data_IF_024679922480
#
_entry.id   IF_024679922480
#
_cell.length_a   1.000
_cell.length_b   1.000
_cell.length_c   1.000
_cell.angle_alpha   90.00
_cell.angle_beta   90.00
_cell.angle_gamma   90.00
#
_symmetry.space_group_name_H-M   'P 1'
#
loop_
_entity.id
_entity.type
_entity.pdbx_description
1 polymer ?
#
# COMPACT_ATOMS: atom_id res chain seq x y z
N UNK A 1 7.58 17.51 -0.73
CA UNK A 1 6.27 17.88 -1.73
C UNK A 1 5.20 17.53 -0.30
N UNK A 2 4.28 17.63 -0.43
CA UNK A 2 3.51 17.80 0.64
C UNK A 2 2.47 16.68 0.32
N UNK A 3 1.93 15.69 1.48
CA UNK A 3 1.36 14.53 0.65
C UNK A 3 -0.21 14.31 1.27
N UNK A 4 -1.00 14.64 -0.08
CA UNK A 4 -3.02 14.41 0.65
C UNK A 4 -2.95 13.40 0.94
N UNK A 5 -4.09 13.34 1.00
CA UNK A 5 -5.27 11.77 1.43
C UNK A 5 -4.99 11.08 0.25
N UNK A 6 -5.54 11.81 -0.90
CA UNK A 6 -5.63 11.34 -2.24
C UNK A 6 -4.09 10.14 -2.86
N UNK A 7 -3.08 10.73 -1.82
CA UNK A 7 -1.49 10.06 -2.31
C UNK A 7 -1.51 8.93 -1.69
N UNK A 8 -2.45 8.31 -0.55
CA UNK A 8 -2.23 7.37 0.41
C UNK A 8 -3.75 6.46 0.24
N UNK A 9 -3.22 5.10 -0.03
CA UNK A 9 -4.04 4.05 -0.22
C UNK A 9 -3.92 2.61 0.62
N UNK A 10 -4.55 2.24 1.44
CA UNK A 10 -4.40 0.69 1.97
C UNK A 10 -4.41 -0.36 0.08
N UNK A 11 -3.27 -0.87 1.14
CA UNK A 11 -2.98 -1.95 0.05
C UNK A 11 -2.64 -3.37 0.32
N UNK A 12 -2.98 -3.89 -0.63
CA UNK A 12 -2.54 -5.96 -0.06
C UNK A 12 -1.93 -6.28 -1.05
N UNK A 13 -1.26 -7.97 -0.72
CA UNK A 13 -0.24 -8.14 -1.86
C UNK A 13 -1.06 -8.53 -2.93
N UNK A 14 -0.13 -8.05 -4.31
CA UNK A 14 -0.57 -8.75 -5.63
C UNK A 14 -0.59 -9.89 -5.79
N UNK A 15 -1.53 -10.28 -6.09
CA UNK A 15 -1.61 -11.80 -6.49
C UNK A 15 -2.74 -11.59 -8.07
N UNK A 16 -1.88 -11.96 -9.61
CA UNK A 16 -2.44 -12.00 -10.67
C UNK A 16 -2.99 -13.24 -10.79
N UNK A 17 -4.16 -13.40 -11.12
CA UNK A 17 -5.27 -14.78 -11.55
C UNK A 17 -4.15 -15.40 -13.09
N UNK A 18 -3.85 -16.72 -12.90
CA UNK A 18 -3.04 -17.15 -14.01
C UNK A 18 -3.29 -19.19 -13.91
N UNK A 19 -3.91 -19.68 -15.01
CA UNK A 19 -4.24 -20.72 -15.22
C UNK A 19 -3.58 -21.42 -15.06
N UNK A 20 -4.19 -22.79 -14.56
CA UNK A 20 -2.41 -23.75 -14.07
C UNK A 20 -2.35 -23.71 -12.68
N UNK A 21 -2.95 -22.56 -12.10
CA UNK A 21 -2.34 -22.28 -10.56
C UNK A 21 -3.56 -22.70 -9.45
N UNK A 22 -3.09 -23.27 -8.73
CA UNK A 22 -3.97 -23.68 -7.26
C UNK A 22 -3.66 -22.85 -6.46
N UNK A 23 -5.04 -22.06 -5.78
CA UNK A 23 -5.04 -21.12 -4.78
C UNK A 23 -5.59 -21.94 -3.84
N UNK A 24 -5.39 -21.30 -2.57
CA UNK A 24 -5.83 -21.21 -1.37
C UNK A 24 -7.09 -21.05 -1.26
N UNK A 25 -8.80 -21.78 -0.62
CA UNK A 25 -9.73 -21.18 -0.19
C UNK A 25 -9.57 -20.36 0.92
N UNK A 26 -10.37 -19.56 1.29
CA UNK A 26 -10.70 -18.99 2.77
C UNK A 26 -11.11 -20.18 2.97
N UNK A 27 -10.38 -19.69 4.69
CA UNK A 27 -10.60 -20.65 5.87
C UNK A 27 -10.47 -19.98 7.07
N UNK A 28 -11.66 -20.04 7.82
CA UNK A 28 -11.49 -19.22 9.33
C UNK A 28 -10.31 -19.85 9.83
N UNK A 29 -10.42 -20.78 10.42
CA UNK A 29 -8.87 -21.57 11.23
C UNK A 29 -7.41 -22.14 10.31
N UNK A 30 -7.32 -21.31 9.46
CA UNK A 30 -6.27 -21.60 9.50
C UNK A 30 -4.98 -21.26 10.13
N UNK A 31 -4.40 -22.23 10.25
CA UNK A 31 -3.16 -22.55 11.78
C UNK A 31 -2.00 -23.49 11.86
N UNK A 32 -1.23 -23.20 12.51
CA UNK A 32 -0.09 -24.35 12.86
C UNK A 32 -0.83 -25.64 12.36
N UNK A 33 -2.10 -25.81 13.06
CA UNK A 33 -2.46 -27.30 13.23
C UNK A 33 -3.34 -27.43 11.88
N UNK A 34 -3.81 -26.50 10.81
CA UNK A 34 -4.44 -26.59 9.71
C UNK A 34 -4.07 -25.36 8.60
N UNK A 35 -3.41 -26.05 7.87
CA UNK A 35 -2.29 -25.41 7.07
C UNK A 35 -3.24 -25.31 5.82
N UNK A 36 -3.17 -24.07 4.76
CA UNK A 36 -3.68 -23.67 3.73
C UNK A 36 -3.07 -25.12 2.24
N UNK A 37 -3.52 -25.10 1.87
CA UNK A 37 -3.01 -26.12 0.61
C UNK A 37 -1.73 -25.48 -0.18
N UNK A 38 -1.62 -24.21 -0.11
CA UNK A 38 -0.49 -23.36 -0.19
C UNK A 38 1.10 -23.91 0.94
N UNK A 39 0.41 -24.62 2.04
CA UNK A 39 0.81 -24.60 3.23
C UNK A 39 1.16 -23.40 4.24
N UNK A 40 0.15 -22.46 3.87
CA UNK A 40 0.46 -20.96 4.83
C UNK A 40 -0.52 -21.43 6.19
N UNK A 41 0.09 -20.68 7.50
CA UNK A 41 -0.48 -21.07 9.01
C UNK A 41 -1.10 -20.00 9.56
N UNK A 42 -1.21 -19.02 8.34
CA UNK A 42 -2.02 -17.78 8.69
C UNK A 42 -2.60 -17.63 7.27
N UNK A 43 -4.08 -17.13 7.83
CA UNK A 43 -5.03 -16.67 6.44
C UNK A 43 -4.43 -15.73 5.30
N UNK A 44 -3.58 -14.69 6.12
CA UNK A 44 -2.89 -13.47 5.04
C UNK A 44 -1.80 -13.68 4.51
N UNK A 45 -1.62 -14.85 4.88
CA UNK A 45 -0.37 -15.49 3.96
C UNK A 45 -0.85 -16.20 2.88
N UNK A 46 -2.01 -16.63 3.24
CA UNK A 46 -2.70 -17.85 2.36
C UNK A 46 -2.70 -16.80 0.87
N UNK A 47 -2.59 -17.71 -0.32
CA UNK A 47 -3.08 -17.34 -1.53
C UNK A 47 -4.75 -17.34 -1.92
N UNK A 48 -5.74 -16.73 -1.12
CA UNK A 48 -7.26 -16.70 -1.20
C UNK A 48 -7.87 -15.74 -1.87
N UNK A 49 -6.62 -14.59 -2.94
CA UNK A 49 -7.06 -13.54 -3.30
C UNK A 49 -6.48 -13.40 -4.31
N UNK A 50 -6.79 -12.69 -5.33
CA UNK A 50 -6.53 -13.05 -7.01
C UNK A 50 -7.33 -11.74 -7.64
N UNK A 51 -6.27 -10.48 -8.36
CA UNK A 51 -7.04 -9.89 -9.41
C UNK A 51 -7.21 -10.52 -10.65
N UNK A 52 -8.17 -10.24 -11.64
CA UNK A 52 -8.60 -11.21 -12.90
C UNK A 52 -7.35 -9.85 -13.55
N UNK A 53 -7.46 -9.79 -15.07
CA UNK A 53 -7.61 -9.44 -16.34
C UNK A 53 -8.07 -8.23 -16.48
N UNK A 54 -9.28 -7.89 -15.75
CA UNK A 54 -10.25 -6.57 -15.82
C UNK A 54 -9.77 -5.57 -14.61
N UNK A 55 -8.79 -5.88 -13.80
CA UNK A 55 -8.64 -5.34 -12.57
C UNK A 55 -9.65 -5.34 -11.45
N UNK A 56 -10.36 -6.40 -11.75
CA UNK A 56 -10.96 -6.60 -10.29
C UNK A 56 -10.52 -7.75 -9.39
N UNK A 57 -10.93 -7.69 -8.30
CA UNK A 57 -10.19 -8.26 -7.08
C UNK A 57 -11.30 -9.43 -6.47
N UNK A 58 -11.35 -11.09 -6.52
CA UNK A 58 -12.01 -12.00 -6.12
C UNK A 58 -11.34 -12.88 -4.90
N UNK A 59 -12.53 -13.22 -4.09
CA UNK A 59 -11.67 -14.12 -2.76
C UNK A 59 -12.11 -15.44 -3.34
N UNK A 60 -11.25 -16.64 -3.11
CA UNK A 60 -11.55 -17.57 -3.23
C UNK A 60 -12.16 -18.14 -2.11
N UNK A 61 -13.65 -19.11 -2.76
CA UNK A 61 -14.31 -19.34 -1.12
C UNK A 61 -14.20 -20.57 -1.30
N UNK A 62 -14.13 -21.21 -2.59
CA UNK A 62 -13.86 -23.26 -2.59
C UNK A 62 -12.70 -23.45 -3.62
N UNK A 63 -11.98 -24.10 -3.74
CA UNK A 63 -10.74 -24.33 -4.44
C UNK A 63 -11.05 -25.48 -5.31
N UNK A 64 -11.96 -26.29 -5.18
CA UNK A 64 -12.22 -27.23 -5.66
C UNK A 64 -11.61 -28.55 -5.29
N UNK A 65 -11.37 -28.76 -4.39
CA UNK A 65 -10.43 -29.82 -3.40
C UNK A 65 -9.05 -28.92 -3.46
N UNK A 66 -8.62 -28.12 -3.77
CA UNK A 66 -7.37 -28.00 -4.22
C UNK A 66 -6.87 -28.22 -4.94
N UNK A 67 -7.49 -28.30 -6.09
CA UNK A 67 -6.80 -28.54 -7.63
C UNK A 67 -6.49 -27.28 -8.86
N UNK A 68 -6.03 -27.32 -9.86
CA UNK A 68 -5.54 -26.20 -10.58
C UNK A 68 -7.13 -25.36 -11.16
N UNK A 69 -6.50 -24.14 -10.86
CA UNK A 69 -7.68 -23.14 -11.09
C UNK A 69 -7.53 -22.88 -12.78
N UNK A 70 -8.52 -22.91 -13.34
CA UNK A 70 -8.22 -22.68 -15.17
C UNK A 70 -9.43 -21.94 -16.09
N UNK A 71 -10.58 -21.49 -15.22
CA UNK A 71 -11.24 -20.60 -15.56
C UNK A 71 -11.31 -19.41 -14.74
N UNK A 72 -10.86 -18.20 -15.38
CA UNK A 72 -10.98 -16.86 -14.44
C UNK A 72 -12.30 -16.27 -13.75
N UNK A 73 -11.75 -16.06 -12.91
CA UNK A 73 -13.16 -14.75 -12.24
C UNK A 73 -13.40 -14.12 -12.81
N UNK A 74 -14.85 -13.90 -13.47
CA UNK A 74 -15.63 -12.55 -14.27
C UNK A 74 -16.52 -12.07 -13.74
N UNK A 75 -17.33 -12.29 -12.73
CA UNK A 75 -18.71 -12.22 -12.35
C UNK A 75 -18.27 -10.99 -11.61
N UNK A 76 -19.12 -9.69 -11.63
CA UNK A 76 -18.99 -8.34 -10.79
C UNK A 76 -20.17 -8.95 -9.95
N UNK A 77 -21.25 -9.60 -9.91
CA UNK A 77 -22.35 -9.44 -8.90
C UNK A 77 -21.42 -9.99 -7.15
N UNK A 78 -22.86 -9.34 -6.99
CA UNK A 78 -22.66 -9.15 -5.32
C UNK A 78 -23.02 -10.73 -4.66
N UNK A 79 -22.83 -11.80 -5.38
CA UNK A 79 -23.24 -13.20 -4.98
C UNK A 79 -22.19 -14.19 -5.13
N UNK A 80 -21.90 -15.16 -4.50
CA UNK A 80 -20.62 -16.12 -4.81
C UNK A 80 -21.27 -17.08 -5.91
N UNK A 81 -20.14 -17.34 -6.92
CA UNK A 81 -20.67 -17.72 -7.96
C UNK A 81 -19.36 -18.81 -8.25
N UNK A 82 -19.72 -20.05 -9.15
CA UNK A 82 -19.31 -21.29 -9.55
C UNK A 82 -18.12 -20.86 -10.59
N UNK A 83 -17.14 -21.10 -11.25
CA UNK A 83 -16.70 -21.13 -12.29
C UNK A 83 -16.62 -23.02 -12.98
N UNK A 84 -16.16 -22.72 -14.34
CA UNK A 84 -16.47 -23.95 -14.60
C UNK A 84 -15.60 -25.25 -14.37
N UNK A 85 -14.38 -24.99 -13.67
CA UNK A 85 -13.27 -25.47 -12.84
C UNK A 85 -13.71 -25.90 -11.47
N UNK A 86 -14.60 -25.95 -11.25
CA UNK A 86 -15.72 -26.07 -9.77
C UNK A 86 -15.79 -25.18 -8.55
N UNK A 87 -14.30 -24.54 -9.34
CA UNK A 87 -14.05 -23.32 -8.19
C UNK A 87 -15.55 -22.58 -7.63
N UNK A 88 -15.64 -21.58 -6.77
CA UNK A 88 -16.07 -20.57 -6.15
C UNK A 88 -15.33 -19.07 -6.17
N UNK A 89 -15.84 -18.01 -6.54
CA UNK A 89 -15.41 -17.26 -6.26
C UNK A 89 -16.07 -16.35 -5.57
N UNK A 90 -15.88 -14.96 -5.33
CA UNK A 90 -16.62 -13.84 -4.71
C UNK A 90 -15.93 -12.51 -4.95
N UNK A 91 -16.74 -11.60 -6.01
CA UNK A 91 -16.29 -10.31 -5.73
C UNK A 91 -16.20 -9.37 -5.14
N UNK A 92 -14.69 -8.89 -4.75
CA UNK A 92 -14.58 -8.06 -3.72
C UNK A 92 -14.53 -6.51 -4.06
N UNK A 93 -13.78 -6.28 -5.01
CA UNK A 93 -13.98 -4.46 -5.41
C UNK A 93 -13.08 -4.59 -7.00
N UNK A 94 -13.37 -3.44 -7.77
CA UNK A 94 -12.71 -3.39 -8.97
C UNK A 94 -11.42 -2.27 -8.54
N UNK A 95 -10.41 -2.35 -8.97
CA UNK A 95 -9.49 -0.83 -9.30
C UNK A 95 -9.82 -0.23 -10.89
N UNK A 96 -10.24 1.15 -9.87
CA UNK A 96 -10.35 2.21 -11.37
C UNK A 96 -8.84 2.54 -12.23
N UNK A 97 -9.11 3.04 -12.71
CA UNK A 97 -7.84 2.97 -14.08
C UNK A 97 -6.84 4.42 -13.23
N UNK A 98 -7.50 5.12 -12.45
CA UNK A 98 -6.82 6.09 -11.12
C UNK A 98 -5.82 5.36 -10.12
N UNK A 99 -6.96 4.30 -9.61
CA UNK A 99 -6.32 3.13 -8.55
C UNK A 99 -4.89 2.33 -9.20
N UNK A 100 -4.87 1.92 -10.73
CA UNK A 100 -3.87 1.29 -10.92
C UNK A 100 -2.70 2.10 -11.19
N UNK A 101 -3.16 3.11 -12.23
CA UNK A 101 -1.74 4.24 -12.19
C UNK A 101 -1.04 4.22 -10.74
N UNK A 102 -1.92 4.86 -9.56
CA UNK A 102 -1.17 5.90 -8.79
C UNK A 102 -1.17 4.20 -7.40
N UNK A 103 -1.95 3.17 -7.40
CA UNK A 103 -1.68 2.24 -6.61
C UNK A 103 -1.06 0.81 -6.43
N UNK A 104 -1.09 0.09 -8.02
CA UNK A 104 -0.49 -0.65 -8.17
C UNK A 104 1.27 -1.08 -8.70
N UNK A 105 1.73 -1.89 -7.97
CA UNK A 105 3.11 -2.08 -7.99
C UNK A 105 3.72 -3.40 -8.63
N UNK A 106 4.64 -4.20 -8.39
CA UNK A 106 4.57 -5.50 -8.76
C UNK A 106 4.17 -6.10 -7.87
N UNK A 107 4.44 -6.05 -6.71
CA UNK A 107 4.01 -6.77 -4.93
C UNK A 107 2.63 -6.36 -4.76
N UNK A 108 1.87 -5.25 -4.37
CA UNK A 108 1.31 -4.77 -4.35
C UNK A 108 -0.24 -3.59 -4.80
N UNK A 109 -1.28 -4.10 -4.68
CA UNK A 109 -2.41 -3.36 -5.40
C UNK A 109 -3.40 -2.37 -4.34
N UNK A 110 -4.04 -1.61 -4.60
CA UNK A 110 -5.08 -0.78 -4.20
C UNK A 110 -5.94 -1.76 -3.31
N UNK A 111 -6.61 -1.28 -2.39
CA UNK A 111 -7.73 -2.14 -1.39
C UNK A 111 -8.68 -1.67 -1.16
N UNK A 112 -9.78 -1.92 -1.27
CA UNK A 112 -10.77 -0.77 -1.00
C UNK A 112 -12.08 -1.89 -0.93
N UNK A 113 -13.56 -1.37 0.34
CA UNK A 113 -14.38 -2.21 0.28
C UNK A 113 -15.97 -1.36 -0.73
N UNK A 114 -16.22 -2.19 -1.72
CA UNK A 114 -17.01 -1.86 -2.70
C UNK A 114 -18.13 -2.11 -1.56
N UNK A 115 -19.22 -0.92 -1.88
CA UNK A 115 -20.66 -0.28 -0.88
C UNK A 115 -21.38 -1.46 -1.18
N UNK A 116 -22.07 -1.55 -2.27
CA UNK A 116 -22.86 -2.56 -2.73
C UNK A 116 -22.51 -4.07 -2.62
N UNK A 117 -21.22 -4.68 -2.51
CA UNK A 117 -20.91 -5.72 -2.00
C UNK A 117 -20.64 -5.67 -0.36
N UNK A 118 -20.84 -4.89 -0.05
CA UNK A 118 -20.75 -4.95 1.36
C UNK A 118 -22.20 -4.69 2.35
N UNK A 119 -22.53 -3.79 1.40
CA UNK A 119 -24.34 -3.44 1.40
C UNK A 119 -24.96 -4.97 1.59
N UNK A 120 -24.62 -6.33 0.89
CA UNK A 120 -25.18 -7.34 0.41
C UNK A 120 -24.72 -8.47 1.58
N UNK A 121 -23.85 -7.79 2.11
CA UNK A 121 -22.85 -9.22 2.95
C UNK A 121 -23.58 -9.63 3.92
N UNK A 122 -23.81 -10.97 4.41
CA UNK A 122 -24.99 -11.40 5.46
C UNK A 122 -24.01 -11.47 6.55
N UNK A 123 -24.37 -11.48 7.75
CA UNK A 123 -23.32 -12.21 8.83
C UNK A 123 -23.59 -13.40 9.23
N UNK A 124 -22.32 -14.14 9.40
CA UNK A 124 -22.74 -15.69 9.82
C UNK A 124 -23.35 -16.46 7.99
N UNK A 125 -23.84 -15.84 7.11
CA UNK A 125 -24.06 -16.51 6.04
C UNK A 125 -22.94 -18.08 5.54
N UNK A 126 -23.72 -19.09 6.06
CA UNK A 126 -22.66 -20.16 5.36
C UNK A 126 -22.75 -20.72 3.94
N UNK A 127 -21.29 -20.81 3.80
CA UNK A 127 -21.37 -20.87 2.00
C UNK A 127 -20.33 -22.20 1.85
N UNK A 128 -19.48 -22.78 2.55
CA UNK A 128 -18.26 -23.71 2.23
C UNK A 128 -18.31 -24.63 3.54
N UNK A 129 -18.74 -26.35 2.96
CA UNK A 129 -18.57 -27.02 3.94
C UNK A 129 -17.21 -28.12 3.65
N UNK A 130 -16.54 -29.00 4.28
CA UNK A 130 -15.19 -29.60 3.94
C UNK A 130 -15.93 -31.00 4.96
N UNK A 131 -15.58 -32.03 4.00
CA UNK A 131 -15.68 -33.73 4.17
C UNK A 131 -13.98 -33.75 4.71
N UNK A 132 -14.06 -33.58 6.36
CA UNK A 132 -12.60 -33.97 6.81
C UNK A 132 -12.24 -35.53 6.67
N UNK A 133 -13.46 -36.19 7.18
CA UNK A 133 -13.50 -37.75 7.47
C UNK A 133 -15.27 -37.92 6.72
N UNK A 134 -15.30 -39.19 5.80
CA UNK A 134 -16.70 -39.20 5.14
C UNK A 134 -17.33 -40.22 6.41
N UNK A 135 -16.46 -41.04 7.45
CA UNK A 135 -17.27 -41.83 8.20
C UNK A 135 -17.32 -43.44 7.40
N UNK A 136 -18.61 -44.08 7.94
CA UNK A 136 -18.98 -45.43 7.35
C UNK A 136 -20.49 -45.56 7.63
N UNK A 137 -20.68 -46.58 7.34
CA UNK A 137 -22.25 -47.48 7.35
C UNK A 137 -23.40 -46.44 7.35
N UNK A 138 -23.31 -45.27 6.33
CA UNK A 138 -23.90 -44.09 5.96
C UNK A 138 -25.09 -45.41 4.55
N UNK A 139 -26.55 -44.94 4.73
CA UNK A 139 -27.15 -45.39 3.50
C UNK A 139 -28.22 -44.84 2.65
N UNK A 140 -28.85 -44.70 1.75
CA UNK A 140 -29.85 -44.12 1.51
C UNK A 140 -31.20 -44.90 0.90
N UNK A 141 -32.04 -44.21 1.63
CA UNK A 141 -33.22 -45.07 1.11
C UNK A 141 -33.88 -44.72 0.27
N UNK A 142 -34.00 -43.68 -0.83
CA UNK A 142 -33.47 -43.44 -2.17
C UNK A 142 -32.45 -42.32 -2.78
N UNK A 143 -32.53 -42.31 -4.11
CA UNK A 143 -31.86 -41.27 -5.00
C UNK A 143 -29.92 -41.28 -4.95
N UNK A 144 -29.14 -40.02 -4.68
CA UNK A 144 -27.87 -40.52 -4.43
C UNK A 144 -27.76 -39.12 -3.34
N UNK A 145 -28.22 -38.48 -2.65
CA UNK A 145 -28.02 -37.82 -1.36
C UNK A 145 -28.83 -37.69 -0.65
N UNK A 146 -28.20 -37.06 0.71
CA UNK A 146 -29.02 -37.09 1.84
C UNK A 146 -29.08 -35.80 2.13
N UNK A 147 -30.81 -35.06 2.26
CA UNK A 147 -31.22 -33.92 1.98
C UNK A 147 -31.81 -33.20 3.12
N UNK A 148 -32.42 -31.52 3.35
CA UNK A 148 -32.76 -31.31 4.71
C UNK A 148 -31.72 -31.04 5.53
N UNK A 149 -30.33 -31.54 5.83
CA UNK A 149 -29.25 -32.05 6.95
C UNK A 149 -29.44 -30.64 7.36
N UNK A 150 -30.06 -30.27 9.00
CA UNK A 150 -29.68 -28.75 9.55
C UNK A 150 -28.92 -28.52 10.33
N UNK A 151 -27.95 -27.83 9.89
CA UNK A 151 -27.04 -27.29 10.63
C UNK A 151 -27.51 -26.85 11.56
N UNK A 152 -26.18 -27.11 12.83
CA UNK A 152 -26.50 -26.63 14.06
C UNK A 152 -25.21 -25.47 14.08
N UNK A 153 -25.61 -24.83 15.43
CA UNK A 153 -24.35 -23.77 15.57
C UNK A 153 -25.05 -22.73 16.54
N UNK A 154 -24.94 -21.67 16.92
CA UNK A 154 -25.17 -20.53 17.34
C UNK A 154 -26.25 -19.11 16.10
N UNK A 155 -25.99 -20.17 15.41
CA UNK A 155 -26.71 -19.67 13.62
C UNK A 155 -28.20 -20.00 13.64
N UNK A 156 -29.06 -19.71 12.62
CA UNK A 156 -30.20 -19.97 12.18
C UNK A 156 -30.59 -20.30 11.18
N UNK A 157 -31.42 -21.24 10.66
CA UNK A 157 -31.74 -21.94 9.34
C UNK A 157 -30.50 -22.31 8.08
N UNK A 158 -29.64 -23.00 8.50
CA UNK A 158 -28.61 -23.75 7.62
C UNK A 158 -29.29 -24.78 7.29
N UNK A 159 -28.76 -25.57 6.32
CA UNK A 159 -29.36 -26.25 5.91
C UNK A 159 -28.27 -26.90 4.86
N UNK A 160 -28.08 -28.16 5.27
CA UNK A 160 -26.73 -28.63 4.21
C UNK A 160 -27.19 -30.53 3.39
N UNK A 161 -26.85 -30.74 2.47
CA UNK A 161 -26.93 -31.97 1.58
C UNK A 161 -25.39 -32.71 1.93
N UNK A 162 -25.32 -34.29 1.76
CA UNK A 162 -24.21 -35.43 1.38
C UNK A 162 -24.65 -35.73 0.42
N UNK A 163 -23.53 -35.86 -0.13
CA UNK A 163 -23.82 -37.44 -1.28
C UNK A 163 -22.86 -38.48 -0.42
N UNK A 164 -23.26 -39.72 -0.72
CA UNK A 164 -22.93 -41.09 0.09
C UNK A 164 -22.02 -41.61 -1.57
N UNK A 165 -20.56 -42.41 -1.16
CA UNK A 165 -20.39 -43.39 -1.79
C UNK A 165 -19.66 -44.75 -1.28
N UNK A 166 -19.94 -45.42 -1.46
CA UNK A 166 -19.74 -46.41 -0.95
C UNK A 166 -19.65 -46.75 0.64
N UNK A 167 -20.77 -46.43 1.31
CA UNK A 167 -21.09 -45.93 2.60
C UNK A 167 -20.60 -45.06 3.31
N UNK A 168 -20.00 -44.24 2.72
CA UNK A 168 -19.07 -42.81 3.07
C UNK A 168 -19.58 -41.57 2.42
N UNK A 169 -19.74 -40.50 3.59
CA UNK A 169 -19.84 -39.00 3.31
C UNK A 169 -18.57 -38.96 1.99
N UNK A 170 -19.09 -38.71 0.90
CA UNK A 170 -17.95 -37.71 -0.29
C UNK A 170 -17.94 -36.96 -0.48
N UNK A 171 -19.40 -36.21 -0.55
CA UNK A 171 -19.46 -34.61 -0.85
C UNK A 171 -20.34 -33.94 0.39
N UNK A 172 -20.20 -32.60 0.51
CA UNK A 172 -20.98 -32.29 1.61
C UNK A 172 -21.48 -30.15 0.51
N UNK A 173 -22.71 -30.30 0.73
CA UNK A 173 -23.14 -29.01 -0.06
C UNK A 173 -24.14 -27.98 1.14
N UNK A 174 -23.76 -26.61 1.05
CA UNK A 174 -24.86 -25.77 1.60
C UNK A 174 -25.81 -25.41 0.78
N UNK A 175 -26.92 -25.95 1.49
CA UNK A 175 -28.41 -25.53 0.35
C UNK A 175 -28.98 -24.64 0.71
N UNK A 176 -29.05 -23.90 2.17
CA UNK A 176 -28.72 -22.74 2.40
C UNK A 176 -28.28 -22.12 3.79
N UNK A 177 -27.77 -21.52 3.15
CA UNK A 177 -26.42 -20.55 3.95
C UNK A 177 -27.02 -20.49 5.70
N UNK A 178 -28.45 -19.91 5.06
CA UNK A 178 -28.89 -19.48 6.94
C UNK A 178 -27.92 -17.78 7.58
N UNK A 179 -28.07 -17.88 8.82
CA UNK A 179 -27.61 -16.57 9.15
C UNK A 179 -27.35 -16.88 10.96
N UNK A 180 -26.52 -15.61 10.97
CA UNK A 180 -25.84 -15.68 12.20
C UNK A 180 -24.91 -16.26 13.03
N UNK A 181 -24.12 -17.76 12.12
CA UNK A 181 -23.48 -18.51 12.45
C UNK A 181 -21.89 -17.62 13.05
N UNK A 182 -21.53 -17.77 14.30
CA UNK A 182 -20.11 -17.55 14.45
C UNK A 182 -19.42 -18.99 14.76
N UNK A 183 -19.72 -20.11 14.78
CA UNK A 183 -19.73 -21.53 14.88
C UNK A 183 -20.66 -22.40 14.51
N UNK A 184 -20.64 -23.38 13.70
CA UNK A 184 -21.22 -24.65 12.60
C UNK A 184 -20.73 -25.70 13.16
N UNK A 185 -21.99 -26.72 12.90
CA UNK A 185 -21.35 -28.40 12.87
C UNK A 185 -22.23 -28.96 12.34
N UNK A 186 -22.41 -30.13 11.83
CA UNK A 186 -23.34 -30.99 11.06
C UNK A 186 -22.93 -32.60 12.24
N UNK A 187 -24.27 -33.04 12.51
CA UNK A 187 -23.93 -33.99 13.70
C UNK A 187 -23.96 -35.22 13.09
N UNK A 188 -23.42 -36.52 13.12
CA UNK A 188 -23.35 -37.60 12.67
C UNK A 188 -25.50 -38.07 12.61
N UNK A 189 -25.78 -37.71 14.24
CA UNK A 189 -27.20 -38.11 14.10
C UNK A 189 -28.30 -37.55 13.28
N UNK A 190 -28.10 -35.88 12.60
CA UNK A 190 -28.52 -35.04 11.97
C UNK A 190 -28.55 -35.92 10.30
N UNK A 191 -27.57 -36.37 10.05
CA UNK A 191 -27.09 -37.09 8.72
C UNK A 191 -28.35 -38.13 8.72
N UNK A 192 -27.97 -39.21 9.64
CA UNK A 192 -28.87 -40.51 9.39
C UNK A 192 -30.53 -40.20 10.12
N UNK A 193 -30.74 -38.84 10.37
CA UNK A 193 -32.28 -38.44 10.53
C UNK A 193 -33.08 -37.60 9.76
N UNK A 194 -32.14 -37.42 8.84
CA UNK A 194 -32.73 -36.55 7.65
C UNK A 194 -32.90 -37.24 6.45
N UNK A 195 -33.58 -36.30 5.35
CA UNK A 195 -34.56 -37.12 4.16
C UNK A 195 -33.64 -37.77 3.18
N UNK A 196 -34.01 -38.64 3.01
CA UNK A 196 -33.43 -39.83 2.57
C UNK A 196 -32.15 -41.05 3.16
N UNK A 197 -32.16 -40.45 4.45
CA UNK A 197 -31.40 -41.36 5.11
C UNK A 197 -31.94 -42.77 5.63
N UNK A 198 -31.38 -43.99 5.61
CA UNK A 198 -31.71 -45.28 5.62
C UNK A 198 -31.09 -46.29 6.38
N UNK A 199 -29.58 -45.68 7.08
CA UNK A 199 -28.61 -47.07 7.50
C UNK A 199 -28.46 -45.94 8.92
N UNK A 200 -27.33 -46.79 9.68
CA UNK A 200 -26.60 -46.60 10.93
C UNK A 200 -25.16 -46.02 10.85
N UNK A 201 -25.27 -44.58 9.81
CA UNK A 201 -24.03 -44.52 9.51
C UNK A 201 -23.40 -43.50 10.78
N UNK A 202 -22.08 -43.29 10.71
CA UNK A 202 -21.09 -42.74 12.12
C UNK A 202 -19.85 -42.63 11.35
N UNK A 203 -19.01 -41.70 12.37
CA UNK A 203 -17.36 -41.01 12.11
C UNK A 203 -17.38 -40.24 11.46
N UNK A 204 -18.39 -39.72 10.79
CA UNK A 204 -18.27 -38.42 9.63
C UNK A 204 -17.72 -37.33 10.20
N UNK A 205 -16.75 -36.64 9.86
CA UNK A 205 -16.02 -35.24 10.41
C UNK A 205 -16.48 -34.22 9.35
N UNK A 206 -17.29 -32.70 9.12
CA UNK A 206 -17.57 -32.10 8.56
C UNK A 206 -17.18 -30.98 9.03
N UNK A 207 -16.37 -30.33 8.25
CA UNK A 207 -15.45 -28.88 8.90
C UNK A 207 -16.18 -27.90 8.34
N UNK A 208 -17.95 -26.96 8.79
CA UNK A 208 -18.40 -26.10 8.26
C UNK A 208 -17.42 -24.60 8.52
N UNK A 209 -17.29 -23.93 7.31
CA UNK A 209 -16.46 -22.63 6.97
C UNK A 209 -17.23 -21.63 7.67
N UNK A 210 -16.41 -20.74 8.16
CA UNK A 210 -17.22 -19.51 8.81
C UNK A 210 -17.15 -18.30 8.01
N UNK A 211 -18.17 -17.80 7.70
CA UNK A 211 -17.57 -16.70 7.18
C UNK A 211 -16.48 -15.37 8.07
N UNK A 212 -16.22 -14.14 7.29
CA UNK A 212 -15.91 -13.42 8.41
C UNK A 212 -16.65 -12.52 9.03
N UNK A 213 -16.55 -12.07 10.06
CA UNK A 213 -17.69 -10.87 11.02
C UNK A 213 -18.14 -9.87 9.72
N UNK A 214 -19.57 -10.03 9.63
CA UNK A 214 -20.35 -9.18 9.18
C UNK A 214 -20.95 -9.84 7.65
N UNK A 215 -20.35 -11.24 7.05
CA UNK A 215 -20.09 -11.52 6.05
C UNK A 215 -19.52 -11.44 4.75
N UNK A 216 -19.76 -12.48 3.81
CA UNK A 216 -17.80 -12.21 2.93
C UNK A 216 -18.19 -10.53 2.28
N UNK A 217 -17.49 -9.87 2.10
CA UNK A 217 -17.33 -8.79 1.62
C UNK A 217 -17.93 -7.59 2.12
N UNK A 218 -18.02 -7.81 3.79
CA UNK A 218 -19.00 -6.35 4.64
C UNK A 218 -17.54 -5.70 4.49
N UNK A 219 -16.06 -5.93 4.98
CA UNK A 219 -15.04 -5.23 4.95
C UNK A 219 -14.15 -5.75 4.75
N UNK A 220 -13.84 -5.34 2.88
CA UNK A 220 -12.87 -6.11 2.48
C UNK A 220 -11.46 -5.30 2.91
N UNK A 221 -11.15 -4.81 3.51
CA UNK A 221 -9.55 -4.20 3.97
C UNK A 221 -9.73 -5.18 5.65
N UNK A 222 -10.36 -5.35 6.15
CA UNK A 222 -10.06 -6.44 6.95
C UNK A 222 -9.91 -8.10 7.24
N UNK A 223 -11.29 -8.26 5.93
CA UNK A 223 -11.06 -9.35 5.62
C UNK A 223 -9.95 -9.91 4.86
N UNK A 224 -8.84 -9.28 3.65
CA UNK A 224 -8.20 -9.37 2.94
C UNK A 224 -6.76 -9.19 3.17
N UNK A 225 -6.88 -8.80 4.76
CA UNK A 225 -5.41 -8.56 5.40
C UNK A 225 -4.69 -7.09 4.53
N UNK A 226 -5.48 -5.97 4.37
CA UNK A 226 -4.96 -4.80 3.60
C UNK A 226 -3.90 -3.74 5.11
N UNK A 227 -3.00 -4.71 5.40
CA UNK A 227 -2.31 -4.01 6.49
C UNK A 227 -1.53 -3.41 6.07
N UNK A 228 -0.92 -3.16 4.56
CA UNK A 228 0.00 -2.17 3.93
C UNK A 228 -0.90 -1.01 3.72
N UNK A 229 0.19 -0.13 3.61
CA UNK A 229 -0.48 1.87 3.25
C UNK A 229 0.54 2.16 2.54
N UNK A 230 0.31 2.38 1.15
CA UNK A 230 0.93 2.76 -0.42
C UNK A 230 0.83 3.95 -0.30
N UNK A 231 1.85 5.14 -0.16
CA UNK A 231 2.19 6.76 -0.22
C UNK A 231 2.48 6.64 -1.74
N UNK A 232 1.87 7.38 -3.02
CA UNK A 232 2.56 7.57 -4.22
C UNK A 232 2.45 8.95 -4.10
N UNK A 233 3.59 9.13 -4.72
CA UNK A 233 3.85 10.76 -4.85
C UNK A 233 4.60 10.81 -6.32
N UNK A 234 4.06 11.80 -7.42
CA UNK A 234 5.36 11.54 -7.98
C UNK A 234 5.61 13.02 -8.73
N UNK A 235 6.97 13.36 -8.93
CA UNK A 235 7.89 14.59 -9.02
C UNK A 235 8.02 14.72 -10.85
N UNK A 236 7.47 15.70 -10.75
CA UNK A 236 7.51 16.05 -12.17
C UNK A 236 8.40 17.12 -13.06
N UNK A 237 9.23 17.18 -13.47
CA UNK A 237 9.79 18.18 -14.21
C UNK A 237 10.70 19.52 -12.79
N UNK A 238 10.81 20.66 -13.67
CA UNK A 238 10.88 21.78 -11.75
C UNK A 238 9.69 21.49 -11.13
N UNK A 239 9.07 21.56 -10.16
CA UNK A 239 7.95 21.97 -9.38
C UNK A 239 8.02 23.05 -8.41
N UNK A 240 7.07 23.37 -8.59
CA UNK A 240 6.93 24.65 -7.58
C UNK A 240 7.53 25.77 -8.15
N UNK A 241 7.77 26.41 -7.40
CA UNK A 241 8.60 28.04 -7.47
C UNK A 241 10.24 27.31 -7.88
N UNK A 242 10.46 26.58 -9.13
CA UNK A 242 12.05 25.51 -9.27
C UNK A 242 12.33 25.17 -7.09
N UNK A 243 11.56 24.71 -6.08
CA UNK A 243 11.86 23.95 -5.20
C UNK A 243 11.99 22.87 -4.87
N UNK A 244 12.14 22.19 -6.41
CA UNK A 244 12.53 20.64 -6.70
C UNK A 244 13.05 20.58 -7.80
N UNK A 245 14.06 21.09 -8.14
CA UNK A 245 15.31 21.36 -9.20
C UNK A 245 15.16 20.24 -10.18
N UNK A 246 15.88 20.52 -11.38
CA UNK A 246 16.10 19.21 -12.32
C UNK A 246 17.29 19.45 -12.54
N UNK A 247 18.44 20.56 -12.12
CA UNK A 247 19.90 20.52 -12.55
C UNK A 247 20.86 19.68 -11.40
N UNK A 248 20.17 19.21 -10.84
CA UNK A 248 20.71 18.51 -10.09
C UNK A 248 20.56 17.09 -9.56
N UNK A 249 21.46 16.10 -9.42
CA UNK A 249 21.14 14.75 -8.47
C UNK A 249 19.96 14.95 -7.41
N UNK A 250 19.55 14.10 -7.08
CA UNK A 250 19.19 13.48 -5.52
C UNK A 250 19.38 11.64 -5.39
N UNK A 251 19.75 11.76 -3.92
CA UNK A 251 20.32 10.82 -3.45
C UNK A 251 19.18 10.26 -2.01
N UNK A 252 18.47 11.30 -1.77
CA UNK A 252 17.50 11.15 -0.46
C UNK A 252 16.58 11.14 -0.98
N UNK A 253 15.32 10.02 -0.44
CA UNK A 253 14.11 10.55 -0.19
C UNK A 253 13.44 10.17 1.02
N UNK A 254 12.98 10.82 2.03
CA UNK A 254 12.42 11.03 3.37
C UNK A 254 10.82 11.42 3.35
N UNK A 255 9.98 10.88 4.74
CA UNK A 255 8.96 11.19 4.90
C UNK A 255 8.74 11.99 5.64
N UNK A 256 8.97 12.91 5.71
CA UNK A 256 9.11 13.97 7.49
C UNK A 256 7.37 14.45 7.30
N UNK A 257 6.75 13.92 8.89
CA UNK A 257 5.64 14.86 9.30
C UNK A 257 5.95 15.82 10.07
N UNK A 258 4.79 17.32 9.73
CA UNK A 258 4.54 18.16 10.65
C UNK A 258 5.93 19.13 10.92
N UNK A 259 6.45 19.32 9.30
CA UNK A 259 7.67 20.52 9.62
C UNK A 259 7.21 21.55 9.54
N UNK A 260 7.82 22.98 10.35
CA UNK A 260 7.08 23.88 10.45
C UNK A 260 8.12 25.13 9.40
N UNK A 261 6.64 26.09 8.86
CA UNK A 261 7.55 27.09 7.93
C UNK A 261 8.59 27.61 9.20
N UNK A 262 9.15 27.83 7.99
CA UNK A 262 10.96 29.00 8.41
C UNK A 262 10.62 30.00 9.64
N UNK A 263 11.32 30.36 11.14
CA UNK A 263 10.83 31.30 11.45
C UNK A 263 9.94 31.09 12.74
N UNK A 264 8.72 29.77 12.44
CA UNK A 264 7.84 29.69 12.88
C UNK A 264 7.73 28.35 13.51
N UNK A 265 6.74 28.30 14.31
CA UNK A 265 6.17 26.65 15.14
C UNK A 265 4.90 26.80 14.31
N UNK A 266 4.37 27.29 13.12
CA UNK A 266 3.48 27.06 12.36
C UNK A 266 3.61 25.70 11.02
N UNK A 267 3.26 24.63 11.04
CA UNK A 267 3.34 23.47 10.52
C UNK A 267 3.09 23.64 9.09
N UNK A 268 4.13 23.70 8.65
CA UNK A 268 3.63 24.18 6.66
C UNK A 268 2.89 23.43 6.02
N UNK A 269 1.68 24.19 5.07
CA UNK A 269 1.03 23.53 4.38
C UNK A 269 0.72 23.87 2.34
N UNK A 270 2.33 24.51 2.54
CA UNK A 270 2.16 24.45 0.83
C UNK A 270 2.29 22.99 0.74
N UNK A 271 2.29 23.20 -1.12
CA UNK A 271 2.78 22.06 -2.13
C UNK A 271 3.89 21.33 -2.12
N UNK A 272 4.63 22.53 -2.26
CA UNK A 272 6.27 22.41 -1.85
C UNK A 272 6.88 23.42 -1.23
N UNK A 273 8.11 23.43 -1.02
CA UNK A 273 8.30 23.89 0.05
C UNK A 273 10.52 23.55 -0.90
N UNK A 274 11.31 24.76 -0.10
CA UNK A 274 12.54 24.83 -0.57
C UNK A 274 13.56 24.91 0.44
N UNK A 275 14.26 23.85 0.78
CA UNK A 275 15.34 23.68 2.08
C UNK A 275 16.43 24.20 1.92
N UNK A 276 16.61 24.75 0.77
CA UNK A 276 18.02 25.63 0.57
C UNK A 276 18.45 27.17 0.31
N UNK A 277 19.30 27.81 1.16
CA UNK A 277 19.77 29.11 0.91
C UNK A 277 19.83 29.81 -0.47
N UNK A 278 19.79 30.91 -0.86
CA UNK A 278 20.10 31.74 -2.11
C UNK A 278 20.60 32.86 -1.92
N UNK A 279 21.58 33.11 -2.75
CA UNK A 279 21.83 34.63 -3.23
C UNK A 279 22.01 35.32 -4.29
N UNK A 280 21.51 36.91 -4.42
CA UNK A 280 21.17 37.37 -5.70
C UNK A 280 22.52 38.48 -5.65
N UNK A 281 23.08 38.11 -7.21
CA UNK A 281 24.22 39.32 -7.72
C UNK A 281 23.65 40.06 -8.46
N UNK A 282 24.64 41.28 -8.43
CA UNK A 282 24.93 41.94 -9.99
C UNK A 282 25.82 41.27 -11.03
N UNK A 283 26.55 40.76 -10.71
CA UNK A 283 27.49 40.53 -11.26
C UNK A 283 28.32 39.62 -10.73
N UNK A 284 28.91 38.29 -10.96
CA UNK A 284 29.75 37.20 -10.72
C UNK A 284 31.23 37.10 -11.44
N UNK A 285 31.99 36.82 -10.79
CA UNK A 285 33.53 36.80 -11.63
C UNK A 285 33.43 35.05 -11.50
N UNK A 286 33.94 34.12 -12.84
CA UNK A 286 34.03 33.00 -12.67
C UNK A 286 32.90 32.25 -13.24
N UNK A 287 32.83 31.34 -13.12
CA UNK A 287 31.07 30.14 -12.56
C UNK A 287 31.49 29.32 -11.31
N UNK A 288 30.55 29.27 -9.91
CA UNK A 288 30.69 28.54 -9.35
C UNK A 288 29.67 27.21 -9.35
N UNK A 289 31.31 25.97 -8.83
CA UNK A 289 30.53 24.42 -9.53
C UNK A 289 29.96 23.72 -8.15
N UNK A 290 28.93 22.97 -8.61
CA UNK A 290 28.17 22.16 -7.75
C UNK A 290 28.95 21.33 -7.09
N UNK A 291 28.79 20.83 -5.77
CA UNK A 291 29.61 20.52 -4.29
C UNK A 291 30.59 21.39 -4.61
N UNK A 292 31.09 22.06 -4.66
CA UNK A 292 32.18 22.92 -4.56
C UNK A 292 31.79 23.96 -2.95
N UNK A 293 33.01 23.71 -1.54
CA UNK A 293 32.81 24.93 -0.81
C UNK A 293 32.59 26.19 -1.36
N UNK A 294 32.25 26.69 -0.66
CA UNK A 294 31.61 28.82 -0.57
C UNK A 294 32.36 29.24 0.60
N UNK A 295 32.96 30.38 0.97
CA UNK A 295 33.28 31.19 2.14
C UNK A 295 32.70 32.70 1.69
N UNK A 296 32.77 33.26 3.06
CA UNK A 296 32.53 34.45 3.17
C UNK A 296 34.08 35.29 4.04
N UNK A 297 35.12 35.45 3.82
CA UNK A 297 35.95 35.34 4.59
C UNK A 297 36.00 36.64 5.88
N UNK A 298 35.12 37.37 5.43
CA UNK A 298 34.81 38.34 6.62
C UNK A 298 34.08 37.95 7.59
N UNK A 299 32.95 37.26 7.33
CA UNK A 299 32.14 36.82 8.57
C UNK A 299 32.59 35.22 9.29
N UNK A 300 33.40 34.46 8.51
CA UNK A 300 33.50 33.12 8.72
C UNK A 300 32.32 32.10 8.32
N UNK A 301 31.32 32.75 7.47
CA UNK A 301 30.36 31.67 6.96
C UNK A 301 30.97 30.92 5.84
N UNK A 302 30.41 29.67 6.11
CA UNK A 302 30.82 28.82 4.46
C UNK A 302 29.85 28.03 4.52
N UNK A 303 29.84 27.35 3.60
CA UNK A 303 28.73 26.79 2.92
C UNK A 303 28.78 25.77 1.40
N UNK A 304 28.01 24.81 1.23
CA UNK A 304 28.56 24.12 0.19
C UNK A 304 27.14 24.39 -1.42
N UNK A 305 27.46 24.64 -2.21
CA UNK A 305 26.86 25.09 -3.59
C UNK A 305 26.25 23.51 -3.90
N UNK A 306 25.20 24.08 -4.11
CA UNK A 306 23.81 23.06 -4.95
C UNK A 306 23.79 23.45 -6.13
N UNK A 307 23.88 24.77 -6.86
CA UNK A 307 23.53 24.98 -7.79
C UNK A 307 23.94 26.91 -8.60
N UNK A 308 24.38 27.10 -9.69
CA UNK A 308 23.92 28.46 -10.00
C UNK A 308 23.56 28.69 -11.00
N UNK A 309 22.33 29.52 -10.75
CA UNK A 309 21.69 30.06 -11.92
C UNK A 309 22.69 31.03 -12.60
N UNK A 310 23.63 30.84 -13.58
CA UNK A 310 23.92 31.59 -14.45
C UNK A 310 22.86 32.66 -14.85
N UNK A 311 22.25 33.11 -15.75
CA UNK A 311 21.05 33.66 -16.03
C UNK A 311 20.17 34.72 -15.36
N UNK A 312 19.54 34.16 -13.86
CA UNK A 312 19.31 35.11 -12.57
C UNK A 312 20.60 35.47 -11.68
N UNK A 313 21.60 34.94 -12.30
CA UNK A 313 22.77 35.31 -10.95
C UNK A 313 22.41 34.97 -9.79
N UNK A 314 21.97 33.87 -9.81
CA UNK A 314 21.38 33.16 -8.37
C UNK A 314 22.54 32.56 -7.83
N UNK A 315 22.84 32.31 -6.70
CA UNK A 315 23.91 31.09 -6.01
C UNK A 315 23.03 30.43 -5.17
N UNK A 316 22.94 29.34 -5.11
CA UNK A 316 22.04 28.05 -4.14
C UNK A 316 22.95 27.19 -3.41
N UNK A 317 22.92 27.09 -2.09
CA UNK A 317 23.76 26.57 -1.17
C UNK A 317 23.19 25.91 -0.17
N UNK A 318 23.76 24.79 0.33
CA UNK A 318 22.97 24.28 2.15
C UNK A 318 24.26 24.86 3.24
N UNK A 319 23.79 25.23 4.25
CA UNK A 319 24.96 24.55 5.61
C UNK A 319 24.59 23.56 6.42
N UNK A 320 25.22 22.75 7.02
CA UNK A 320 24.98 21.92 7.86
C UNK A 320 26.29 21.99 9.02
N UNK A 321 26.04 21.14 10.29
CA UNK A 321 27.23 21.42 11.38
C UNK A 321 28.35 20.82 10.98
N UNK A 322 28.52 20.39 10.02
CA UNK A 322 29.63 19.48 9.74
C UNK A 322 30.99 20.51 8.82
N UNK A 323 32.09 20.56 9.36
CA UNK A 323 33.23 21.54 8.34
C UNK A 323 32.97 20.77 6.50
N UNK A 324 33.67 22.37 6.41
CA UNK A 324 33.58 22.31 4.66
C UNK A 324 32.23 22.45 3.94
N UNK A 325 31.15 22.23 4.81
CA UNK A 325 29.83 22.03 4.59
C UNK A 325 29.16 23.43 5.18
N UNK A 326 29.29 23.55 6.35
CA UNK A 326 28.60 24.57 7.12
C UNK A 326 29.56 25.34 8.47
N UNK A 327 30.41 24.77 8.61
CA UNK A 327 31.07 25.58 9.96
C UNK A 327 32.32 26.06 9.28
N UNK A 328 32.63 27.08 10.23
CA UNK A 328 33.89 27.31 10.14
C UNK A 328 35.08 26.46 10.75
N UNK A 329 36.63 26.39 10.23
CA UNK A 329 37.69 26.34 10.96
C UNK A 329 37.39 26.17 12.45
N UNK A 330 36.92 26.83 13.68
CA UNK A 330 36.75 26.87 15.11
C UNK A 330 35.08 25.71 15.00
N UNK A 331 34.97 25.79 13.83
CA UNK A 331 33.06 25.05 14.36
C UNK A 331 32.16 25.64 14.46
N UNK A 332 32.17 27.10 13.98
CA UNK A 332 31.26 28.09 14.22
C UNK A 332 30.35 27.51 12.86
N UNK A 333 29.00 27.54 13.18
CA UNK A 333 28.02 27.74 11.99
C UNK A 333 27.24 28.67 12.26
N UNK A 334 28.14 30.27 10.90
CA UNK A 334 27.80 31.57 10.60
C UNK A 334 26.87 31.63 9.18
N UNK A 335 26.06 32.44 9.22
CA UNK A 335 25.04 32.54 8.50
C UNK A 335 25.55 33.68 6.81
N UNK A 336 25.62 33.19 5.76
CA UNK A 336 25.85 34.41 4.73
C UNK A 336 25.20 35.62 5.07
N UNK A 337 25.71 37.15 5.11
CA UNK A 337 24.83 38.08 5.51
C UNK A 337 26.04 39.28 5.05
N UNK A 338 24.81 39.97 4.77
CA UNK A 338 25.65 41.68 4.44
C UNK A 338 25.83 41.64 2.92
N UNK A 339 26.98 42.35 2.55
CA UNK A 339 27.95 42.81 0.90
C UNK A 339 29.51 42.33 1.55
N UNK A 340 30.03 41.14 1.95
CA UNK A 340 31.00 40.64 1.54
C UNK A 340 30.68 39.47 0.65
N UNK A 341 32.13 39.37 -0.16
CA UNK A 341 32.01 38.45 -1.23
C UNK A 341 32.20 37.09 -0.68
N UNK A 342 31.36 36.36 -1.55
CA UNK A 342 31.08 35.28 -1.23
C UNK A 342 32.14 34.49 -2.63
N UNK A 343 33.19 33.75 -2.12
CA UNK A 343 34.42 33.06 -3.16
C UNK A 343 34.31 31.46 -3.05
N UNK A 344 34.03 30.71 -4.36
CA UNK A 344 34.46 29.07 -4.70
C UNK A 344 35.66 29.00 -3.69
N UNK A 345 35.93 27.98 -3.82
CA UNK A 345 37.65 27.44 -3.34
C UNK A 345 37.61 26.46 -4.38
N UNK A 346 37.36 25.78 -4.88
CA UNK A 346 37.80 25.02 -6.18
C UNK A 346 37.28 26.14 -7.44
N UNK A 347 36.51 26.80 -8.31
CA UNK A 347 36.10 27.45 -9.28
C UNK A 347 36.88 28.62 -9.00
N UNK A 348 36.99 29.15 -8.04
CA UNK A 348 38.11 30.60 -7.39
C UNK A 348 36.69 32.18 -7.72
N UNK A 349 35.43 31.16 -8.08
CA UNK A 349 34.12 32.28 -8.37
C UNK A 349 34.45 33.37 -7.49
N UNK A 350 33.69 34.52 -7.33
CA UNK A 350 33.59 35.50 -6.47
C UNK A 350 32.51 36.34 -7.10
N UNK A 351 31.60 36.76 -5.82
CA UNK A 351 30.45 37.20 -6.67
C UNK A 351 30.26 38.55 -4.84
N UNK A 352 29.52 39.30 -5.10
CA UNK A 352 29.06 40.40 -3.53
C UNK A 352 27.70 40.17 -3.84
N UNK A 353 27.34 39.75 -2.94
CA UNK A 353 25.62 40.27 -2.74
C UNK A 353 24.94 41.26 -2.86
N UNK A 354 23.94 41.58 -3.81
CA UNK A 354 23.37 42.19 -4.24
C UNK A 354 22.04 42.68 -3.15
N UNK A 355 22.60 43.35 -1.50
CA UNK A 355 21.89 43.50 -0.72
C UNK A 355 21.04 44.66 -0.79
N UNK A 356 20.79 45.72 -1.77
CA UNK A 356 19.67 46.20 -2.24
C UNK A 356 18.14 45.44 -3.11
N UNK A 357 18.73 44.45 -2.98
CA UNK A 357 17.51 43.39 -4.26
C UNK A 357 16.76 43.19 -2.71
N UNK A 358 15.20 43.38 -2.78
CA UNK A 358 14.54 42.73 -2.24
C UNK A 358 12.87 42.35 -3.00
N UNK A 359 13.62 41.56 -4.00
CA UNK A 359 12.26 41.30 -4.69
C UNK A 359 12.42 39.34 -4.94
N UNK A 360 11.28 39.54 -5.64
CA UNK A 360 11.17 38.21 -5.76
C UNK A 360 11.53 37.55 -7.47
N UNK A 361 12.64 36.54 -7.34
CA UNK A 361 13.79 37.06 -8.98
C UNK A 361 13.62 34.72 -8.72
N UNK A 362 13.06 34.16 -9.94
CA UNK A 362 13.13 33.19 -10.69
C UNK A 362 11.96 32.15 -8.95
N UNK A 363 11.35 32.67 -8.78
CA UNK A 363 10.42 32.49 -7.65
C UNK A 363 11.07 32.28 -6.41
N UNK A 364 12.15 32.38 -6.34
CA UNK A 364 12.99 32.82 -4.76
C UNK A 364 12.66 34.09 -3.85
N UNK A 365 12.35 34.55 -3.09
CA UNK A 365 12.47 35.79 -2.41
C UNK A 365 13.29 35.89 -1.67
N UNK A 366 13.78 37.19 -2.41
CA UNK A 366 14.91 37.59 -1.58
C UNK A 366 14.74 38.85 -0.40
N UNK A 367 15.36 38.95 0.86
CA UNK A 367 15.39 39.90 1.63
C UNK A 367 16.64 40.35 1.82
N UNK A 368 16.99 41.88 1.52
CA UNK A 368 18.73 42.42 1.28
C UNK A 368 19.49 41.11 0.41
N UNK A 369 18.85 40.57 -0.68
CA UNK A 369 19.89 39.87 -1.27
C UNK A 369 19.74 38.60 -1.34
N UNK A 370 19.66 38.02 -0.03
CA UNK A 370 19.71 36.55 0.63
C UNK A 370 18.50 36.04 0.29
N UNK A 371 18.48 34.75 0.39
CA UNK A 371 17.09 34.05 0.68
C UNK A 371 17.34 32.79 1.75
N UNK A 372 16.36 32.94 2.70
CA UNK A 372 16.28 31.58 3.91
C UNK A 372 15.69 30.47 2.94
N UNK A 373 15.79 29.07 3.93
CA UNK A 373 14.97 27.88 4.02
C UNK A 373 13.90 28.65 3.90
N UNK A 374 12.40 27.68 3.57
CA UNK A 374 11.17 28.05 4.03
C UNK A 374 10.61 26.74 5.20
N UNK A 375 11.10 26.05 5.38
CA UNK A 375 10.94 25.29 6.75
C UNK A 375 12.25 25.43 7.61
N UNK A 376 11.49 25.47 8.79
CA UNK A 376 13.16 25.31 9.88
C UNK A 376 13.85 23.47 9.88
N UNK A 377 15.07 24.07 9.83
CA UNK A 377 15.77 23.20 10.36
C UNK A 377 15.67 21.89 11.16
N UNK A 378 15.67 20.42 11.06
CA UNK A 378 15.51 19.23 12.50
C UNK A 378 14.13 19.60 12.50
N UNK A 379 12.70 20.43 12.21
CA UNK A 379 11.41 20.45 12.49
C UNK A 379 10.91 19.51 12.14
N UNK A 380 9.87 18.90 13.10
CA UNK A 380 9.02 17.63 12.18
C UNK A 380 9.65 16.37 12.83
N UNK A 381 8.86 14.94 12.03
CA UNK A 381 9.30 13.85 12.39
C UNK A 381 9.42 13.49 11.62
N UNK A 382 10.61 11.89 11.31
CA UNK A 382 10.85 11.58 10.32
C UNK A 382 10.80 10.19 10.48
N UNK A 383 9.65 9.83 9.24
CA UNK A 383 9.28 8.82 9.74
C UNK A 383 9.63 7.76 8.44
N UNK A 384 10.25 8.34 7.29
CA UNK A 384 11.34 7.40 6.73
C UNK A 384 12.14 8.19 5.94
N UNK A 385 13.43 7.77 5.68
CA UNK A 385 14.45 8.09 5.30
C UNK A 385 15.38 6.80 4.01
N UNK A 386 15.45 7.16 2.93
CA UNK A 386 15.98 6.21 1.89
C UNK A 386 17.27 6.78 1.25
N UNK A 387 18.21 6.01 1.36
CA UNK A 387 19.42 6.94 0.37
C UNK A 387 19.63 6.01 -0.93
N UNK A 388 20.06 6.65 -1.89
CA UNK A 388 20.05 6.25 -3.38
C UNK A 388 21.00 6.21 -3.71
N UNK A 389 21.38 5.60 -5.02
CA UNK A 389 22.65 6.04 -5.61
C UNK A 389 22.25 7.31 -6.40
N UNK A 390 22.96 8.14 -6.87
CA UNK A 390 22.59 9.82 -7.87
C UNK A 390 21.94 9.67 -8.42
N UNK A 391 20.47 9.77 -8.63
CA UNK A 391 19.20 9.75 -9.69
C UNK A 391 19.19 11.34 -10.12
N UNK A 392 19.73 11.81 -11.75
CA UNK A 392 19.64 12.60 -12.52
C UNK A 392 18.49 12.80 -12.88
N UNK A 393 18.26 14.30 -13.16
CA UNK A 393 16.58 14.54 -13.44
C UNK A 393 16.85 14.98 -14.63
N UNK A 394 15.72 15.10 -15.35
CA UNK A 394 15.66 16.37 -16.48
C UNK A 394 13.98 16.90 -16.78
N UNK A 395 14.35 17.98 -17.50
CA UNK A 395 12.62 18.49 -17.38
C UNK A 395 10.92 18.19 -17.60
N UNK A 396 11.43 17.58 -18.76
CA UNK A 396 10.67 16.39 -19.64
C UNK A 396 10.30 14.69 -18.57
N UNK A 397 10.78 14.32 -17.45
CA UNK A 397 11.15 13.14 -16.84
C UNK A 397 9.54 13.58 -15.80
N UNK A 398 9.15 12.40 -15.55
CA UNK A 398 8.29 12.29 -14.61
C UNK A 398 8.58 10.87 -13.16
N UNK A 399 9.00 10.96 -12.24
CA UNK A 399 9.49 10.26 -11.32
C UNK A 399 8.52 10.05 -10.36
N UNK A 400 8.14 8.75 -10.61
CA UNK A 400 7.04 8.32 -9.27
C UNK A 400 7.69 7.09 -8.19
N UNK A 401 7.27 8.14 -6.56
CA UNK A 401 7.60 7.44 -5.56
C UNK A 401 6.48 6.55 -4.94
N UNK A 402 6.88 4.80 -4.86
CA UNK A 402 5.27 4.35 -4.14
C UNK A 402 6.64 4.02 -2.99
N UNK A 403 6.45 4.09 -1.44
CA UNK A 403 6.45 3.83 -0.28
C UNK A 403 5.39 2.76 -0.21
N UNK A 404 6.04 1.67 0.34
CA UNK A 404 5.18 0.68 1.32
C UNK A 404 5.56 0.59 2.82
N UNK A 405 4.70 1.19 3.60
CA UNK A 405 5.07 0.77 4.97
C UNK A 405 3.64 -0.48 5.55
N UNK A 406 4.46 -1.31 6.28
CA UNK A 406 3.19 -2.20 6.71
C UNK A 406 3.02 -1.92 8.37
N UNK A 407 1.66 -2.09 8.89
CA UNK A 407 1.46 -1.78 10.13
C UNK A 407 0.77 -2.65 11.15
#
# INVERSE_FOLDING_TARGET
KIIASSDVSYCIPRRNWTTGTTYDMYEHNIGSGNTSASGATNLWDSTFVVMNSAYAVYKCIENDGATASTTEPTSTSNSIFSTADGYKWKYMYSLTSAETLNFMSTDFIHASTDSTVSAAAVDGALDTALVVAGGSSYSLSSGSTISAIPIRGDGSSGVASVTIASGAVSAVSITTAGTGYTYAYIRNADIIAATNAGGAGSGANINVIIPPKGGHGYNALKELGAYYVMINKSLTGAEGTSDIGVNNDFRRIGLVRNPYNYGTTTVASATTRRQIFAAVFSSVSGTFTADEEINQASTGAVGKVIEYDSTNKILYWYQTRFPDVGTDSDGNLTAFSGANAITGQSSSAAATPNTSNSTTTNAVVFASGYSTPELVADSGDILYVEERSPITRASDQTENIKLIIEF
#
